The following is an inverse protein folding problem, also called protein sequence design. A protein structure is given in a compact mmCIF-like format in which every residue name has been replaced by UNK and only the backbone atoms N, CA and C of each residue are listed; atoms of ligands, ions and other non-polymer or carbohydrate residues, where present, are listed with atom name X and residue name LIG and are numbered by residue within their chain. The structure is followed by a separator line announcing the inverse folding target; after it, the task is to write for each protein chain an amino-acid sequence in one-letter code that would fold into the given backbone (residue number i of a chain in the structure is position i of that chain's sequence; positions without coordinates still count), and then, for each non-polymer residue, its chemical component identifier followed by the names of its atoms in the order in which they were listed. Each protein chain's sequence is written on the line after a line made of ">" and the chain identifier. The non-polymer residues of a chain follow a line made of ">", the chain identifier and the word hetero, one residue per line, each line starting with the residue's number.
data_IF_700661650813
#
_entry.id   IF_700661650813
#
_cell.length_a   1.000
_cell.length_b   1.000
_cell.length_c   1.000
_cell.angle_alpha   90.00
_cell.angle_beta   90.00
_cell.angle_gamma   90.00
#
_symmetry.space_group_name_H-M   'P 1'
#
loop_
_entity.id
_entity.type
_entity.pdbx_description
1 polymer ?
#
# COMPACT_ATOMS: atom_id res chain seq x y z
N UNK A 1 -1.21 -9.14 -6.24
CA UNK A 1 -0.18 -9.16 -5.42
C UNK A 1 0.42 -7.54 -5.44
N UNK A 2 1.11 -7.47 -7.24
CA UNK A 2 1.44 -5.93 -7.16
C UNK A 2 0.49 -5.31 -7.03
N UNK A 3 -0.63 -4.52 -7.63
CA UNK A 3 -2.02 -4.33 -7.31
C UNK A 3 -2.14 -3.47 -5.87
N UNK A 4 -2.17 -5.07 -5.10
CA UNK A 4 -2.67 -4.82 -3.74
C UNK A 4 -1.72 -3.98 -2.92
N UNK A 5 -0.50 -3.83 -3.42
CA UNK A 5 1.10 -3.18 -2.25
C UNK A 5 0.77 -1.78 -2.69
N UNK A 6 -0.20 -1.02 -4.01
CA UNK A 6 -0.31 -0.19 -4.54
C UNK A 6 -1.51 0.41 -3.86
N UNK A 7 -2.71 -0.49 -3.90
CA UNK A 7 -4.12 0.06 -3.23
C UNK A 7 -4.36 -0.04 -1.58
N UNK A 8 -3.29 -0.83 -0.91
CA UNK A 8 -3.38 -0.63 0.79
C UNK A 8 -2.81 0.69 0.94
N UNK A 9 -2.20 1.29 0.49
CA UNK A 9 -1.31 2.41 0.85
C UNK A 9 -2.73 3.78 0.60
N UNK A 10 -3.15 3.55 -0.58
CA UNK A 10 -4.39 4.77 -1.18
C UNK A 10 -5.34 4.39 -0.46
N UNK A 11 -5.85 3.10 0.08
CA UNK A 11 -6.61 3.18 0.82
C UNK A 11 -6.94 3.90 2.22
N UNK A 12 -5.68 3.46 2.83
CA UNK A 12 -5.53 4.04 4.09
C UNK A 12 -4.71 5.36 4.27
N UNK A 13 -4.25 6.02 3.17
CA UNK A 13 -4.68 7.25 2.81
C UNK A 13 -6.30 8.21 2.37
N UNK A 14 -6.97 7.13 2.07
CA UNK A 14 -8.07 7.69 1.40
C UNK A 14 -9.36 7.93 3.06
N UNK A 15 -8.67 6.70 3.61
CA UNK A 15 -9.42 6.50 5.00
C UNK A 15 -8.98 7.48 6.00
N UNK A 16 -7.70 7.94 5.98
CA UNK A 16 -6.77 8.80 6.89
C UNK A 16 -7.10 10.38 6.65
N UNK A 17 -7.79 10.49 4.90
CA UNK A 17 -8.15 12.21 4.80
C UNK A 17 -9.73 12.28 4.41
N UNK A 18 -9.97 11.06 4.08
CA UNK A 18 -11.83 11.69 4.08
C UNK A 18 -12.62 10.95 5.82
N UNK A 19 -12.36 10.36 6.79
CA UNK A 19 -12.71 10.08 7.68
C UNK A 19 -11.85 11.28 9.48
N UNK A 20 -11.06 12.03 8.72
CA UNK A 20 -10.54 12.66 9.69
C UNK A 20 -10.85 13.46 10.72
N UNK A 21 -11.90 14.01 9.78
CA UNK A 21 -12.87 14.56 10.95
C UNK A 21 -13.57 13.76 12.47
N UNK A 22 -13.65 12.64 12.39
CA UNK A 22 -14.13 11.20 12.88
C UNK A 22 -13.13 10.82 13.72
N UNK A 23 -12.20 10.84 13.31
CA UNK A 23 -10.63 9.87 13.75
C UNK A 23 -10.03 10.61 14.52
N UNK A 24 -10.00 12.49 14.28
CA UNK A 24 -8.43 13.13 15.21
C UNK A 24 -7.43 12.84 15.04
N UNK A 25 -6.73 13.76 14.68
CA UNK A 25 -5.34 13.95 14.67
C UNK A 25 -4.35 12.66 14.81
N UNK A 26 -5.15 12.25 16.61
CA UNK A 26 -3.77 10.89 16.71
C UNK A 26 -4.49 9.29 16.02
N UNK A 27 -5.49 9.68 15.93
CA UNK A 27 -5.96 8.38 15.18
C UNK A 27 -5.64 8.16 13.76
N UNK A 28 -5.85 9.21 13.69
CA UNK A 28 -5.23 9.25 11.77
C UNK A 28 -3.58 8.83 11.38
N UNK A 29 -3.08 9.71 12.13
CA UNK A 29 -1.42 9.23 12.50
C UNK A 29 -0.93 7.91 12.45
N UNK A 30 -1.62 7.03 13.61
CA UNK A 30 -1.41 5.49 13.73
C UNK A 30 -2.42 4.75 12.54
N UNK A 31 -2.87 5.22 11.84
CA UNK A 31 -3.93 4.40 10.38
C UNK A 31 -2.77 4.47 9.16
N UNK A 32 -2.20 5.75 9.39
CA UNK A 32 -1.44 5.80 8.33
C UNK A 32 0.40 5.02 8.56
N UNK A 33 0.69 5.03 9.93
CA UNK A 33 1.85 4.69 10.12
C UNK A 33 1.80 3.08 9.42
N UNK A 34 0.46 2.83 10.33
CA UNK A 34 0.43 1.09 10.22
C UNK A 34 0.39 0.98 9.03
N UNK A 35 -0.51 1.39 7.80
CA UNK A 35 -0.48 0.99 6.52
C UNK A 35 0.71 1.31 5.69
N UNK A 36 1.32 2.18 6.22
CA UNK A 36 2.83 2.18 5.80
C UNK A 36 3.62 1.39 5.96
N UNK A 37 4.14 0.35 6.90
CA UNK A 37 5.40 -0.29 7.46
C UNK A 37 4.37 -1.54 6.58
N UNK A 38 2.97 -1.56 7.16
CA UNK A 38 2.69 -2.89 5.76
C UNK A 38 2.84 -2.96 4.18
N UNK A 39 2.36 -1.90 3.99
CA UNK A 39 3.47 -1.43 2.57
C UNK A 39 4.77 -1.71 2.44
N UNK A 40 5.80 -0.97 3.30
CA UNK A 40 6.67 -1.26 3.37
C UNK A 40 7.21 -3.14 3.14
N UNK A 41 6.87 -4.27 4.17
CA UNK A 41 6.72 -5.03 4.26
C UNK A 41 6.14 -5.77 2.73
N UNK A 42 5.22 -5.83 2.29
CA UNK A 42 4.66 -6.09 0.95
C UNK A 42 5.97 -5.99 -0.14
N UNK A 43 6.36 -4.28 0.06
CA UNK A 43 7.04 -3.96 -1.21
C UNK A 43 8.39 -5.29 -1.14
N UNK A 44 8.75 -5.32 -0.12
CA UNK A 44 10.27 -6.05 0.47
C UNK A 44 10.24 -7.60 -0.27
N UNK A 45 8.83 -8.22 -0.51
CA UNK A 45 8.20 -9.46 -0.69
C UNK A 45 8.17 -9.01 -2.17
N UNK A 46 7.72 -8.38 -2.71
CA UNK A 46 7.70 -7.80 -4.14
C UNK A 46 9.11 -7.77 -4.54
N UNK A 47 9.87 -6.95 -4.11
CA UNK A 47 11.26 -7.18 -4.40
C UNK A 47 11.94 -8.29 -4.70
N UNK A 48 11.82 -9.37 -4.34
CA UNK A 48 12.23 -10.47 -3.70
C UNK A 48 11.72 -11.68 -4.86
N UNK A 49 10.35 -11.25 -5.06
CA UNK A 49 9.51 -11.64 -6.33
C UNK A 49 10.12 -11.64 -7.94
N UNK A 50 10.08 -10.28 -7.74
CA UNK A 50 10.37 -9.71 -9.34
C UNK A 50 11.82 -9.40 -9.57
N UNK A 51 12.86 -9.19 -8.49
CA UNK A 51 14.34 -9.21 -8.45
C UNK A 51 14.73 -10.21 -8.51
N UNK A 52 14.91 -10.77 -7.59
CA UNK A 52 15.25 -12.89 -7.69
C UNK A 52 15.08 -13.58 -8.21
N UNK A 53 13.45 -13.79 -8.25
CA UNK A 53 12.71 -15.04 -9.34
C UNK A 53 12.63 -14.35 -10.57
N UNK A 54 13.04 -13.56 -11.07
CA UNK A 54 12.92 -12.45 -12.56
C UNK A 54 11.82 -12.77 -13.09
N UNK A 55 10.73 -13.02 -12.74
CA UNK A 55 9.25 -13.63 -13.63
C UNK A 55 8.59 -12.21 -13.64
N UNK A 56 9.05 -11.03 -14.36
CA UNK A 56 8.19 -9.52 -14.78
C UNK A 56 6.55 -9.95 -15.06
N UNK A 57 5.57 -9.52 -13.72
CA UNK A 57 4.29 -9.75 -14.04
C UNK A 57 4.53 -8.25 -14.88
N UNK A 58 3.90 -8.15 -16.48
CA UNK A 58 3.55 -7.33 -17.24
C UNK A 58 2.07 -6.67 -16.86
N UNK A 59 1.70 -5.89 -16.13
CA UNK A 59 0.06 -5.52 -16.42
C UNK A 59 0.26 -4.85 -17.55
N UNK A 60 -0.87 -5.22 -18.77
CA UNK A 60 -1.17 -4.26 -19.50
C UNK A 60 -2.97 -3.97 -19.19
N UNK A 61 -2.60 -2.54 -18.79
CA UNK A 61 -3.74 -1.57 -18.09
C UNK A 61 -4.99 -0.98 -19.35
N UNK A 62 -4.16 -1.13 -20.24
CA UNK A 62 -4.92 -0.66 -21.38
C UNK A 62 -4.04 -1.12 -23.33
N UNK A 63 -5.27 -1.86 -23.69
CA UNK A 63 -5.39 -2.73 -25.18
C UNK A 63 -5.80 -1.59 -26.24
#
# INVERSE_FOLDING_TARGET
>A
MYFTILILPLLGSFVSGFLGQKIGITGSHIITCTCLILSSILATIALYEVGLCSSPVQISLFN
#
